data_IF_839392564660
#
_entry.id   IF_839392564660
#
_cell.length_a   1.000
_cell.length_b   1.000
_cell.length_c   1.000
_cell.angle_alpha   90.00
_cell.angle_beta   90.00
_cell.angle_gamma   90.00
#
_symmetry.space_group_name_H-M   'P 1'
#
loop_
_entity.id
_entity.type
_entity.pdbx_description
1 polymer ?
#
# COMPACT_ATOMS: atom_id res chain seq x y z
N UNK A 1 15.93 -19.43 -27.98
CA UNK A 1 16.77 -20.36 -26.79
C UNK A 1 16.01 -20.90 -26.07
N UNK A 2 16.66 -21.82 -25.47
CA UNK A 2 15.88 -22.70 -24.51
C UNK A 2 17.31 -22.71 -23.58
N UNK A 3 17.20 -22.44 -22.24
CA UNK A 3 17.99 -22.26 -21.32
C UNK A 3 17.54 -23.27 -20.23
N UNK A 4 18.20 -24.37 -19.67
CA UNK A 4 17.68 -25.57 -18.93
C UNK A 4 16.30 -25.88 -18.94
N UNK A 5 15.97 -26.22 -20.81
CA UNK A 5 15.20 -26.66 -20.91
C UNK A 5 13.50 -25.80 -20.62
N UNK A 6 13.98 -24.60 -20.74
CA UNK A 6 13.05 -23.53 -19.98
C UNK A 6 13.18 -22.53 -21.69
N UNK A 7 12.11 -22.04 -22.01
CA UNK A 7 12.07 -21.25 -23.17
C UNK A 7 13.01 -19.82 -22.28
N UNK A 8 13.78 -19.15 -23.02
CA UNK A 8 14.62 -18.27 -22.36
C UNK A 8 13.73 -16.79 -22.11
N UNK A 9 12.35 -16.32 -23.07
CA UNK A 9 11.55 -15.79 -22.75
C UNK A 9 10.70 -15.90 -21.29
N UNK A 10 10.22 -16.85 -20.73
CA UNK A 10 9.81 -17.40 -19.49
C UNK A 10 10.93 -16.57 -18.34
N UNK A 11 12.26 -16.96 -18.57
CA UNK A 11 13.17 -17.05 -17.52
C UNK A 11 13.27 -15.33 -17.35
N UNK A 12 12.96 -14.69 -18.71
CA UNK A 12 13.24 -13.46 -18.39
C UNK A 12 11.75 -12.25 -18.19
N UNK A 13 10.87 -13.14 -18.50
CA UNK A 13 9.40 -12.85 -17.56
C UNK A 13 9.32 -13.02 -16.05
N UNK A 14 9.84 -13.96 -15.45
CA UNK A 14 9.99 -14.50 -13.96
C UNK A 14 10.85 -13.57 -13.57
N UNK A 15 11.93 -13.20 -14.20
CA UNK A 15 12.68 -11.97 -13.60
C UNK A 15 12.42 -10.99 -12.71
N UNK A 16 11.22 -10.62 -14.81
CA UNK A 16 10.42 -9.20 -14.46
C UNK A 16 9.48 -9.23 -13.11
N UNK A 17 8.67 -10.24 -13.32
CA UNK A 17 7.77 -10.51 -12.53
C UNK A 17 8.28 -10.48 -10.71
N UNK A 18 9.51 -11.11 -10.70
CA UNK A 18 10.06 -10.95 -9.29
C UNK A 18 10.64 -9.84 -8.66
N UNK A 19 11.12 -8.68 -10.17
CA UNK A 19 11.72 -7.87 -9.54
C UNK A 19 10.57 -7.00 -9.59
N UNK A 20 9.37 -6.72 -10.23
CA UNK A 20 8.45 -5.62 -9.84
C UNK A 20 7.78 -6.27 -8.30
N UNK A 21 7.71 -7.74 -7.79
CA UNK A 21 7.00 -7.74 -6.83
C UNK A 21 8.16 -7.33 -5.54
N UNK A 22 9.41 -7.68 -6.09
CA UNK A 22 10.08 -7.33 -4.91
C UNK A 22 10.59 -5.66 -4.47
N UNK A 23 10.17 -5.19 -5.77
CA UNK A 23 10.32 -3.46 -5.84
C UNK A 23 9.40 -3.39 -4.93
N UNK A 24 7.78 -3.77 -5.55
CA UNK A 24 6.45 -3.41 -5.02
C UNK A 24 6.92 -3.35 -3.40
N UNK A 25 7.34 -4.52 -3.00
CA UNK A 25 7.82 -4.96 -1.39
C UNK A 25 8.89 -4.21 -0.45
N UNK A 26 9.73 -3.83 -1.08
CA UNK A 26 10.72 -2.88 -0.88
C UNK A 26 10.10 -1.76 -0.31
N UNK A 27 9.77 -0.69 -1.42
CA UNK A 27 8.48 0.54 -1.27
C UNK A 27 7.71 0.40 -0.30
N UNK A 28 7.04 -0.82 0.02
CA UNK A 28 5.47 -0.63 1.57
C UNK A 28 6.41 -1.15 2.54
N UNK A 29 7.56 -1.91 2.92
CA UNK A 29 8.63 -1.68 3.66
C UNK A 29 8.88 -0.19 4.24
N UNK A 30 9.56 0.67 3.16
CA UNK A 30 10.07 1.69 3.44
C UNK A 30 9.43 2.64 3.64
N UNK A 31 7.76 2.78 3.14
CA UNK A 31 6.87 3.43 3.91
C UNK A 31 6.54 2.97 5.73
N UNK A 32 6.55 1.82 5.76
CA UNK A 32 6.67 1.68 7.61
C UNK A 32 8.06 2.05 8.14
N UNK A 33 9.46 2.07 7.46
CA UNK A 33 10.06 2.49 8.42
C UNK A 33 9.97 4.23 8.40
N UNK A 34 9.52 4.57 7.23
CA UNK A 34 9.63 6.18 7.57
C UNK A 34 8.91 6.53 8.54
N UNK A 35 7.43 6.30 8.41
CA UNK A 35 6.29 6.24 9.41
C UNK A 35 6.80 5.88 10.67
N UNK A 36 7.30 4.80 11.07
CA UNK A 36 8.13 4.97 12.53
C UNK A 36 9.61 5.59 13.05
N UNK A 37 10.54 5.78 11.84
CA UNK A 37 10.93 6.46 12.09
C UNK A 37 11.48 8.11 12.58
N UNK A 38 9.56 8.42 11.98
CA UNK A 38 9.42 9.75 12.33
C UNK A 38 8.81 10.20 13.63
N UNK A 39 7.74 8.86 13.42
CA UNK A 39 6.69 8.99 14.75
C UNK A 39 7.15 7.91 15.89
N UNK A 40 7.83 7.13 15.61
CA UNK A 40 8.72 6.70 17.27
C UNK A 40 7.75 5.55 18.09
N UNK A 41 6.42 5.32 16.74
CA UNK A 41 5.32 4.80 17.12
C UNK A 41 4.60 3.68 16.46
N UNK A 42 4.72 2.35 16.74
CA UNK A 42 4.78 1.11 15.63
C UNK A 42 2.90 1.35 15.27
N UNK A 43 2.75 2.01 14.13
CA UNK A 43 1.28 1.98 13.44
C UNK A 43 0.95 0.19 13.08
N UNK A 44 0.00 -0.27 13.93
CA UNK A 44 -0.10 -1.63 13.05
C UNK A 44 -1.22 -1.57 12.47
N UNK A 45 -2.26 -0.36 12.23
CA UNK A 45 -2.94 0.04 10.94
C UNK A 45 -2.23 -0.13 9.35
N UNK A 46 -1.48 -0.07 9.53
CA UNK A 46 -0.92 0.28 8.50
C UNK A 46 -1.23 -0.97 6.80
N UNK A 47 -1.43 -2.11 7.45
CA UNK A 47 -1.39 -3.19 7.10
C UNK A 47 -2.83 -2.80 5.91
N UNK A 48 -4.27 -2.57 7.12
CA UNK A 48 -5.49 -2.47 6.61
C UNK A 48 -5.64 -1.14 6.50
N UNK A 49 -4.65 -0.01 6.38
CA UNK A 49 -5.00 1.28 5.30
C UNK A 49 -4.26 0.59 4.08
N UNK A 50 -3.42 -0.28 3.99
CA UNK A 50 -2.88 -0.61 2.38
C UNK A 50 -4.19 -1.90 1.88
N UNK A 51 -4.36 -2.55 2.32
CA UNK A 51 -5.25 -3.18 1.75
C UNK A 51 -6.70 -2.48 1.25
N UNK A 52 -6.87 -1.65 2.17
CA UNK A 52 -8.57 -0.26 1.99
C UNK A 52 -7.96 0.16 0.87
N UNK A 53 -6.81 0.50 0.53
CA UNK A 53 -6.19 1.17 -0.50
C UNK A 53 -6.61 0.22 -2.06
N UNK A 54 -5.80 -1.01 -1.72
CA UNK A 54 -6.19 -1.60 -2.72
C UNK A 54 -7.73 -2.04 -3.63
N UNK A 55 -8.38 -2.70 -2.42
CA UNK A 55 -10.34 -2.51 -2.31
C UNK A 55 -10.70 -1.14 -2.74
N UNK A 56 -10.06 0.23 -2.56
CA UNK A 56 -10.93 0.84 -3.18
C UNK A 56 -10.40 0.65 -4.53
N UNK A 57 -9.49 0.68 -5.23
CA UNK A 57 -9.04 0.48 -6.45
C UNK A 57 -9.91 -0.53 -7.14
N UNK A 58 -9.79 -1.56 -7.05
CA UNK A 58 -10.78 -2.59 -7.26
C UNK A 58 -11.79 -2.29 -7.08
N UNK A 59 -12.86 -1.83 -6.48
CA UNK A 59 -13.76 -1.53 -6.51
C UNK A 59 -14.36 -0.62 -7.48
N UNK A 60 -13.59 0.58 -7.61
CA UNK A 60 -13.57 1.70 -8.68
C UNK A 60 -13.26 0.80 -9.92
N UNK A 61 -12.88 0.03 -10.33
CA UNK A 61 -12.28 -0.57 -11.37
C UNK A 61 -13.20 -1.47 -11.79
N UNK A 62 -13.75 -2.34 -11.11
CA UNK A 62 -14.71 -3.52 -11.16
C UNK A 62 -16.07 -3.27 -11.46
N UNK A 63 -16.57 -2.50 -10.55
CA UNK A 63 -18.11 -1.90 -9.87
C UNK A 63 -18.40 -1.35 -10.44
N UNK A 64 -17.37 0.33 -10.73
CA UNK A 64 -17.76 1.65 -11.10
C UNK A 64 -16.72 1.66 -12.39
N UNK A 65 -16.38 1.29 -13.07
CA UNK A 65 -15.67 0.65 -14.58
C UNK A 65 -15.22 2.31 -14.51
N UNK A 66 -14.57 2.59 -13.64
CA UNK A 66 -13.69 4.06 -13.64
C UNK A 66 -12.70 3.85 -14.50
N UNK A 67 -11.69 4.34 -14.97
CA UNK A 67 -10.59 4.59 -15.83
C UNK A 67 -9.30 4.64 -14.72
N UNK A 68 -8.73 3.58 -14.83
CA UNK A 68 -7.13 3.12 -13.82
C UNK A 68 -6.79 4.46 -13.29
N UNK A 69 -6.26 5.49 -14.22
CA UNK A 69 -5.48 6.89 -13.79
C UNK A 69 -6.75 7.49 -12.85
N UNK A 70 -7.50 7.54 -12.93
CA UNK A 70 -9.04 7.85 -11.95
C UNK A 70 -8.75 6.80 -10.67
N UNK A 71 -8.61 6.12 -10.89
CA UNK A 71 -8.70 5.00 -9.68
C UNK A 71 -7.35 4.92 -8.64
N UNK A 72 -6.34 5.02 -9.62
CA UNK A 72 -4.97 5.50 -8.81
C UNK A 72 -4.97 6.60 -8.03
N UNK A 73 -5.55 7.47 -8.34
CA UNK A 73 -5.34 9.00 -7.37
C UNK A 73 -6.64 8.59 -6.65
N UNK A 74 -7.65 8.45 -6.87
CA UNK A 74 -9.05 7.93 -6.07
C UNK A 74 -8.42 7.02 -4.52
N UNK A 75 -7.87 5.46 -4.77
CA UNK A 75 -7.36 4.91 -3.39
C UNK A 75 -6.39 5.72 -2.49
N UNK A 76 -5.58 6.51 -3.06
CA UNK A 76 -4.56 7.10 -2.08
C UNK A 76 -5.71 8.92 -1.43
N UNK A 77 -6.42 8.84 -2.14
CA UNK A 77 -7.21 10.15 -1.45
C UNK A 77 -8.52 9.88 -0.46
N UNK A 78 -9.04 8.30 -0.67
CA UNK A 78 -9.90 7.62 0.36
C UNK A 78 -9.12 7.56 1.65
N UNK A 79 -8.13 6.74 1.16
CA UNK A 79 -7.22 6.19 2.16
C UNK A 79 -6.71 6.68 3.59
N UNK A 80 -6.00 8.56 2.54
CA UNK A 80 -5.65 9.40 3.64
C UNK A 80 -6.53 10.36 3.94
N UNK A 81 -8.22 10.28 3.47
CA UNK A 81 -9.56 10.75 3.92
C UNK A 81 -9.61 10.09 5.55
N UNK A 82 -9.28 8.37 5.29
CA UNK A 82 -9.61 7.53 6.67
C UNK A 82 -8.76 8.02 7.63
N UNK A 83 -7.19 7.95 7.08
CA UNK A 83 -6.29 8.21 7.45
C UNK A 83 -6.57 9.58 8.75
N UNK A 84 -6.87 10.91 8.35
CA UNK A 84 -7.01 11.82 8.96
C UNK A 84 -8.32 11.71 9.95
N UNK A 85 -9.62 10.62 9.39
CA UNK A 85 -10.71 10.43 10.51
C UNK A 85 -9.89 10.07 11.59
N UNK A 86 -9.52 9.06 11.43
CA UNK A 86 -8.99 7.94 12.32
C UNK A 86 -8.20 9.17 13.38
N UNK A 87 -7.30 10.08 12.95
CA UNK A 87 -6.18 10.72 13.95
C UNK A 87 -7.20 11.82 14.54
N UNK A 88 -8.51 12.21 14.26
CA UNK A 88 -8.96 13.45 14.82
C UNK A 88 -10.10 12.52 15.56
N UNK A 89 -10.26 11.33 15.43
CA UNK A 89 -11.95 10.86 16.41
C UNK A 89 -11.17 9.79 17.44
N UNK A 90 -9.46 9.28 16.85
CA UNK A 90 -9.12 8.26 18.05
C UNK A 90 -8.00 8.60 18.38
N UNK A 91 -6.85 8.92 17.29
CA UNK A 91 -5.37 8.92 17.79
C UNK A 91 -5.53 10.50 18.77
N UNK A 92 -5.95 11.90 18.30
CA UNK A 92 -5.94 13.25 18.86
C UNK A 92 -6.44 12.81 20.86
N UNK A 93 -7.59 11.78 20.91
CA UNK A 93 -8.42 11.66 21.78
C UNK A 93 -7.39 10.51 22.99
N UNK A 94 -6.63 9.94 22.43
CA UNK A 94 -5.64 9.28 23.15
C UNK A 94 -4.01 9.83 23.56
N UNK A 95 -4.03 11.20 22.36
CA UNK A 95 -2.86 11.84 22.78
C UNK A 95 -3.09 13.02 24.07
N UNK A 96 -4.68 13.10 24.55
CA UNK A 96 -4.65 14.09 25.70
C UNK A 96 -4.90 12.99 26.76
N UNK A 97 -4.66 11.99 26.34
CA UNK A 97 -4.98 11.10 27.85
C UNK A 97 -3.71 10.73 28.41
N UNK A 98 -2.40 11.49 28.23
CA UNK A 98 -0.83 11.11 29.17
C UNK A 98 -1.56 10.92 30.51
N UNK A 99 -0.46 9.48 30.81
CA UNK A 99 -0.58 9.03 32.16
C UNK A 99 1.39 8.95 32.24
N UNK A 100 1.89 10.09 32.06
CA UNK A 100 3.48 10.34 32.58
C UNK A 100 3.37 12.17 32.35
#
# INVERSE_FOLDING_TARGET
>A
MEIFGVPSALLGSQLLVGLINGSFYAILSLGLAIIFGLLNIINFAHGAQYMMGAFVAWIALTKFGVNYWVALLLAPITVGALGVLLERTMLRKLYKLDHL
#
